data_IF_118325515974
#
_entry.id   IF_118325515974
#
_cell.length_a   1.000
_cell.length_b   1.000
_cell.length_c   1.000
_cell.angle_alpha   90.00
_cell.angle_beta   90.00
_cell.angle_gamma   90.00
#
_symmetry.space_group_name_H-M   'P 1'
#
loop_
_entity.id
_entity.type
_entity.pdbx_description
1 polymer ?
#
# COMPACT_ATOMS: atom_id res chain seq x y z
N UNK A 1 -63.26 12.09 28.34
CA UNK A 1 -63.08 11.24 29.04
C UNK A 1 -62.08 10.59 28.46
N UNK A 2 -61.00 10.16 28.49
CA UNK A 2 -59.72 9.65 28.84
C UNK A 2 -60.17 7.88 29.31
N UNK A 3 -59.02 6.77 27.99
CA UNK A 3 -59.43 5.72 29.02
C UNK A 3 -58.40 5.19 28.14
N UNK A 4 -57.25 5.41 28.58
CA UNK A 4 -55.70 5.10 28.45
C UNK A 4 -55.57 3.35 28.85
N UNK A 5 -55.73 2.49 27.43
CA UNK A 5 -55.34 0.85 27.68
C UNK A 5 -53.59 0.45 27.49
N UNK A 6 -53.53 0.28 28.62
CA UNK A 6 -51.35 0.07 28.78
C UNK A 6 -51.76 -1.44 28.58
N UNK A 7 -51.05 -2.00 27.49
CA UNK A 7 -51.14 -3.08 27.11
C UNK A 7 -49.27 -3.41 28.07
N UNK A 8 -48.97 -4.60 28.02
CA UNK A 8 -47.67 -5.02 28.69
C UNK A 8 -46.57 -5.52 27.58
N UNK A 9 -45.20 -4.89 28.32
CA UNK A 9 -44.79 -4.86 27.60
C UNK A 9 -43.69 -6.49 28.28
N UNK A 10 -42.92 -7.29 26.87
CA UNK A 10 -42.85 -8.47 27.52
C UNK A 10 -41.30 -8.86 28.60
N UNK A 11 -40.85 -9.66 29.03
CA UNK A 11 -39.90 -9.62 29.98
C UNK A 11 -38.55 -9.96 29.83
N UNK A 12 -37.51 -9.26 30.15
CA UNK A 12 -36.03 -8.94 29.68
C UNK A 12 -35.52 -10.27 30.49
N UNK A 13 -34.91 -11.18 29.59
CA UNK A 13 -33.78 -12.11 30.38
C UNK A 13 -32.37 -11.78 30.04
N UNK A 14 -31.81 -12.40 31.78
CA UNK A 14 -30.45 -12.23 32.33
C UNK A 14 -29.68 -12.65 31.53
N UNK A 15 -28.87 -12.08 30.25
CA UNK A 15 -27.92 -12.63 29.96
C UNK A 15 -26.69 -12.91 31.61
N UNK A 16 -26.39 -13.86 31.83
CA UNK A 16 -25.23 -14.01 33.02
C UNK A 16 -24.31 -13.70 31.78
N UNK A 17 -23.56 -12.54 32.39
CA UNK A 17 -21.98 -11.95 32.39
C UNK A 17 -21.18 -13.17 32.89
N UNK A 18 -20.06 -13.80 33.01
CA UNK A 18 -19.19 -14.77 33.30
C UNK A 18 -17.77 -13.53 33.96
N UNK A 19 -18.29 -13.19 35.28
CA UNK A 19 -17.09 -11.89 35.75
C UNK A 19 -15.57 -12.51 35.46
N UNK A 20 -14.92 -11.83 35.21
CA UNK A 20 -13.62 -11.10 35.46
C UNK A 20 -12.37 -12.57 35.99
N UNK A 21 -12.02 -12.86 35.01
CA UNK A 21 -10.72 -13.55 35.51
C UNK A 21 -9.63 -12.57 35.38
N UNK A 22 -9.08 -11.58 36.35
CA UNK A 22 -7.86 -11.31 36.27
C UNK A 22 -6.69 -11.63 36.09
N UNK A 23 -6.10 -12.24 34.67
CA UNK A 23 -4.83 -12.96 34.60
C UNK A 23 -3.78 -11.83 34.73
N UNK A 24 -3.16 -12.01 36.16
CA UNK A 24 -2.06 -11.55 36.92
C UNK A 24 -1.23 -11.48 35.97
N UNK A 25 0.20 -10.54 35.80
CA UNK A 25 1.51 -10.41 35.26
C UNK A 25 2.36 -11.82 35.56
N UNK A 26 2.73 -12.33 34.83
CA UNK A 26 4.08 -13.10 34.63
C UNK A 26 4.88 -12.70 33.51
N UNK A 27 5.79 -12.05 33.79
CA UNK A 27 6.70 -11.62 32.74
C UNK A 27 7.26 -12.79 32.54
N UNK A 28 8.05 -12.56 31.10
CA UNK A 28 9.29 -13.78 30.96
C UNK A 28 10.12 -14.02 31.43
N UNK A 29 10.77 -14.72 32.43
CA UNK A 29 12.27 -14.95 32.75
C UNK A 29 13.46 -14.47 31.91
N UNK A 30 14.18 -13.50 31.97
CA UNK A 30 15.14 -12.99 31.83
C UNK A 30 16.01 -14.16 31.38
N UNK A 31 16.43 -15.04 30.50
CA UNK A 31 17.39 -15.67 30.14
C UNK A 31 18.40 -15.03 30.00
N UNK A 32 19.54 -14.69 30.79
CA UNK A 32 20.93 -14.45 30.51
C UNK A 32 21.73 -15.01 29.47
N UNK A 33 21.33 -14.37 28.35
CA UNK A 33 22.92 -14.89 27.27
C UNK A 33 24.09 -14.46 27.49
N UNK A 34 25.01 -15.06 28.27
CA UNK A 34 26.48 -14.60 28.29
C UNK A 34 26.94 -13.93 27.32
N UNK A 35 27.28 -12.87 27.97
CA UNK A 35 28.05 -11.75 26.98
C UNK A 35 29.10 -12.32 26.95
N UNK A 36 29.83 -13.18 25.90
CA UNK A 36 31.21 -13.57 26.05
C UNK A 36 31.97 -12.17 25.30
N UNK A 37 32.55 -11.87 26.36
CA UNK A 37 33.43 -10.41 26.02
C UNK A 37 34.55 -10.72 25.32
N UNK A 38 35.31 -11.06 24.21
CA UNK A 38 36.23 -11.06 23.11
C UNK A 38 36.92 -10.56 23.48
N UNK A 39 37.86 -10.17 24.37
CA UNK A 39 39.14 -9.82 24.86
C UNK A 39 40.11 -9.41 23.04
N UNK A 40 39.68 -8.33 22.65
CA UNK A 40 40.92 -7.94 21.65
C UNK A 40 42.17 -7.02 22.35
N UNK A 41 43.16 -7.64 22.53
CA UNK A 41 44.42 -6.91 23.04
C UNK A 41 45.17 -6.45 21.82
N UNK A 42 45.42 -5.29 21.74
CA UNK A 42 46.17 -3.98 20.97
C UNK A 42 47.35 -4.81 20.33
N UNK A 43 47.88 -5.24 19.98
CA UNK A 43 49.58 -4.96 19.21
C UNK A 43 49.65 -4.10 18.30
N UNK A 44 50.33 -3.19 18.69
CA UNK A 44 51.30 -2.15 18.55
C UNK A 44 51.76 -1.64 16.95
N UNK A 45 51.80 -0.46 16.55
CA UNK A 45 52.83 -0.20 15.53
C UNK A 45 53.44 -0.78 14.83
N UNK A 46 53.59 0.11 13.68
CA UNK A 46 55.06 0.21 12.43
C UNK A 46 54.93 -0.36 11.21
N UNK A 47 54.22 -0.06 10.37
CA UNK A 47 55.16 -0.27 9.31
C UNK A 47 54.83 0.85 8.36
N UNK A 48 55.37 1.78 8.47
CA UNK A 48 55.99 2.81 7.13
C UNK A 48 55.91 2.66 5.49
N UNK A 49 55.57 3.53 4.87
CA UNK A 49 56.57 3.49 3.68
C UNK A 49 55.92 2.80 1.99
N UNK A 50 55.65 3.66 1.40
CA UNK A 50 55.64 3.38 -0.14
C UNK A 50 54.23 2.41 -0.69
N UNK A 51 53.73 3.10 -1.56
CA UNK A 51 53.39 3.09 -2.97
C UNK A 51 52.22 3.66 -2.89
N UNK A 52 51.96 5.12 -2.96
CA UNK A 52 50.58 5.82 -4.27
C UNK A 52 51.45 5.90 -5.75
N UNK A 53 51.72 4.95 -6.18
CA UNK A 53 51.54 5.44 -7.77
C UNK A 53 50.85 4.18 -8.74
N UNK A 54 50.06 4.77 -9.19
CA UNK A 54 48.71 4.45 -10.54
C UNK A 54 47.80 3.00 -10.16
N UNK A 55 46.91 3.69 -10.52
CA UNK A 55 46.34 4.19 -11.56
C UNK A 55 45.45 5.12 -11.93
N UNK A 56 45.35 6.09 -12.97
CA UNK A 56 44.91 7.52 -13.38
C UNK A 56 43.55 6.45 -13.53
N UNK A 57 42.73 6.72 -12.73
CA UNK A 57 41.59 6.27 -12.86
C UNK A 57 40.93 7.35 -14.02
N UNK A 58 40.72 6.64 -15.15
CA UNK A 58 40.69 7.08 -16.49
C UNK A 58 39.14 7.86 -16.71
N UNK A 59 38.76 8.91 -15.79
CA UNK A 59 37.91 10.28 -16.40
C UNK A 59 38.15 11.27 -15.29
N UNK A 60 39.11 12.16 -15.76
CA UNK A 60 39.30 13.65 -15.32
C UNK A 60 38.28 14.52 -15.52
N UNK A 61 38.56 15.93 -15.65
CA UNK A 61 36.99 16.83 -15.42
C UNK A 61 35.87 16.86 -16.49
N UNK A 62 35.64 15.64 -17.07
CA UNK A 62 34.36 15.28 -17.51
C UNK A 62 34.00 13.74 -16.88
N UNK A 63 33.43 14.11 -15.43
CA UNK A 63 32.64 12.68 -14.97
C UNK A 63 31.85 12.62 -16.07
N UNK A 64 31.11 11.72 -16.97
CA UNK A 64 30.01 11.34 -17.71
C UNK A 64 29.17 11.02 -16.07
N UNK A 65 28.50 11.64 -15.92
CA UNK A 65 26.97 11.85 -15.17
C UNK A 65 26.32 12.00 -16.21
N UNK A 66 25.03 11.21 -15.73
CA UNK A 66 23.53 10.86 -16.64
C UNK A 66 23.22 12.22 -16.89
N UNK A 67 23.42 13.51 -15.81
CA UNK A 67 22.75 15.08 -16.37
C UNK A 67 23.48 15.10 -17.67
N UNK A 68 25.33 15.04 -17.76
CA UNK A 68 26.15 15.57 -19.04
C UNK A 68 26.17 14.90 -20.18
N UNK A 69 25.28 13.28 -19.89
CA UNK A 69 25.16 12.44 -20.92
C UNK A 69 23.80 12.50 -22.38
N UNK A 70 23.62 13.87 -22.59
CA UNK A 70 22.54 14.57 -23.44
C UNK A 70 20.87 14.66 -22.49
N UNK A 71 20.35 15.37 -22.72
CA UNK A 71 18.86 15.28 -22.09
C UNK A 71 18.18 16.00 -21.16
N UNK A 72 17.24 16.21 -20.53
CA UNK A 72 16.27 16.35 -20.05
C UNK A 72 15.65 14.98 -19.42
N UNK A 73 16.49 14.84 -18.15
CA UNK A 73 15.93 13.61 -17.36
C UNK A 73 14.82 13.63 -16.42
N UNK A 74 14.00 12.71 -17.19
CA UNK A 74 12.80 12.61 -15.96
C UNK A 74 13.20 11.26 -15.64
N UNK A 75 13.02 11.24 -14.24
CA UNK A 75 13.88 9.85 -13.59
C UNK A 75 12.42 9.36 -13.17
N UNK A 76 11.65 8.74 -14.01
CA UNK A 76 10.51 8.04 -13.59
C UNK A 76 10.78 6.45 -13.60
N UNK A 77 10.54 5.70 -12.21
CA UNK A 77 11.26 4.31 -12.36
C UNK A 77 10.40 3.31 -13.43
N UNK A 78 10.43 2.12 -13.59
CA UNK A 78 9.44 1.24 -14.50
C UNK A 78 8.77 0.48 -13.85
N UNK A 79 9.17 0.50 -12.22
CA UNK A 79 8.17 -0.46 -11.52
C UNK A 79 7.69 0.69 -10.27
N UNK A 80 6.83 0.34 -9.64
CA UNK A 80 5.89 1.01 -8.49
C UNK A 80 6.66 0.49 -6.96
N UNK A 81 7.08 1.52 -6.18
CA UNK A 81 7.85 0.67 -4.96
C UNK A 81 6.11 0.24 -4.18
N UNK A 82 6.58 -0.72 -3.09
CA UNK A 82 6.21 -1.11 -2.04
C UNK A 82 4.94 -0.13 -1.19
N UNK A 83 5.15 0.80 -1.06
CA UNK A 83 4.65 1.81 -0.45
C UNK A 83 3.51 2.48 -1.46
N UNK A 84 3.96 2.59 -2.92
CA UNK A 84 3.19 3.29 -3.94
C UNK A 84 1.90 2.23 -3.92
N UNK A 85 2.16 0.86 -4.05
CA UNK A 85 1.63 -0.49 -4.42
C UNK A 85 0.04 -0.33 -2.88
N UNK A 86 0.81 -0.16 -1.71
CA UNK A 86 0.03 0.20 -0.65
C UNK A 86 -1.10 1.41 -0.54
N UNK A 87 -0.47 2.33 -0.71
CA UNK A 87 -1.35 4.11 -1.19
C UNK A 87 -2.65 3.51 -2.00
N UNK A 88 -2.02 2.78 -3.49
CA UNK A 88 -2.99 2.85 -4.48
C UNK A 88 -4.31 1.63 -4.25
N UNK A 89 -3.86 0.85 -3.39
CA UNK A 89 -4.86 -0.25 -2.58
C UNK A 89 -6.00 0.31 -1.79
N UNK A 90 -5.30 1.66 -1.18
CA UNK A 90 -5.92 2.38 -0.42
C UNK A 90 -6.61 3.24 -1.32
N UNK A 91 -6.08 3.90 -2.19
CA UNK A 91 -7.00 4.73 -3.16
C UNK A 91 -8.62 4.19 -3.49
N UNK A 92 -8.38 2.81 -3.84
CA UNK A 92 -9.23 1.58 -5.17
C UNK A 92 -9.90 2.06 -3.70
N UNK A 93 -9.73 1.15 -3.07
CA UNK A 93 -10.99 0.76 -1.47
C UNK A 93 -11.53 2.07 -1.31
N UNK A 94 -11.20 3.47 -1.07
CA UNK A 94 -11.52 4.47 -0.91
C UNK A 94 -12.71 4.69 -1.64
N UNK A 95 -12.37 4.92 -2.86
CA UNK A 95 -13.59 4.83 -4.18
C UNK A 95 -14.75 4.01 -4.14
N UNK A 96 -14.06 2.43 -3.70
CA UNK A 96 -15.20 1.28 -3.25
C UNK A 96 -16.41 1.85 -2.16
N UNK A 97 -15.74 2.31 -1.10
CA UNK A 97 -16.29 3.21 -0.06
C UNK A 97 -17.83 4.32 -0.38
N UNK A 98 -17.07 4.95 -0.84
CA UNK A 98 -17.82 5.95 -1.55
C UNK A 98 -19.02 5.72 -2.18
N UNK A 99 -18.66 4.52 -3.18
CA UNK A 99 -19.67 4.05 -4.10
C UNK A 99 -20.63 3.33 -3.07
N UNK A 100 -20.46 2.38 -1.98
CA UNK A 100 -21.07 2.11 -1.47
C UNK A 100 -22.70 2.71 -0.49
N UNK A 101 -21.57 3.75 0.21
CA UNK A 101 -22.18 4.97 1.00
C UNK A 101 -23.33 5.35 0.28
N UNK A 102 -22.92 5.81 -1.24
CA UNK A 102 -24.40 6.71 -2.02
C UNK A 102 -25.16 5.71 -2.13
N UNK A 103 -24.62 4.27 -2.75
CA UNK A 103 -26.00 3.49 -2.65
C UNK A 103 -26.91 3.39 -1.71
N UNK A 104 -26.08 2.97 -0.51
CA UNK A 104 -26.79 2.95 0.65
C UNK A 104 -27.71 3.75 1.14
N UNK A 105 -27.00 5.12 1.24
CA UNK A 105 -28.14 6.06 1.13
C UNK A 105 -29.37 6.51 0.21
N UNK A 106 -29.03 6.19 -1.14
CA UNK A 106 -30.16 5.91 -2.32
C UNK A 106 -31.04 4.65 -1.82
N UNK A 107 -30.74 3.90 -2.11
CA UNK A 107 -31.52 2.62 -1.41
C UNK A 107 -32.75 2.91 -0.26
N UNK A 108 -32.79 3.74 1.10
CA UNK A 108 -33.24 4.39 2.03
C UNK A 108 -33.99 5.43 1.34
N UNK A 109 -33.71 6.05 0.52
CA UNK A 109 -34.68 7.09 -0.32
C UNK A 109 -35.42 6.53 -1.38
N UNK A 110 -35.26 5.36 -1.68
CA UNK A 110 -36.04 4.53 -2.88
C UNK A 110 -35.62 5.63 -4.46
N UNK A 111 -34.41 5.60 -4.60
CA UNK A 111 -33.81 6.15 -5.58
C UNK A 111 -32.71 6.04 -6.60
N UNK A 112 -32.58 5.46 -7.64
CA UNK A 112 -31.31 4.80 -8.55
C UNK A 112 -30.92 6.22 -9.43
N UNK A 113 -29.52 5.71 -9.65
CA UNK A 113 -28.87 6.40 -10.86
C UNK A 113 -28.08 5.09 -11.59
N UNK A 114 -28.67 5.45 -12.72
CA UNK A 114 -28.08 5.26 -13.96
C UNK A 114 -26.55 4.82 -13.69
N UNK A 115 -25.49 5.55 -13.41
CA UNK A 115 -24.15 5.73 -13.23
C UNK A 115 -23.78 5.03 -12.13
N UNK A 116 -24.50 4.60 -11.30
CA UNK A 116 -23.70 4.19 -9.87
C UNK A 116 -24.45 2.38 -10.65
N UNK A 117 -25.72 1.66 -11.14
CA UNK A 117 -25.83 0.73 -11.92
C UNK A 117 -24.44 0.27 -12.85
N UNK A 118 -24.31 1.46 -14.10
CA UNK A 118 -23.76 1.38 -15.24
C UNK A 118 -21.67 0.87 -14.30
N UNK A 119 -21.49 1.38 -13.15
CA UNK A 119 -20.25 1.01 -12.10
C UNK A 119 -20.50 -0.04 -11.69
N UNK A 120 -21.42 -0.30 -11.55
CA UNK A 120 -21.44 -1.50 -10.82
C UNK A 120 -21.45 -2.91 -12.02
N UNK A 121 -21.83 -2.36 -12.95
CA UNK A 121 -21.52 -3.26 -13.91
C UNK A 121 -20.33 -3.22 -14.48
N UNK A 122 -19.57 -2.21 -14.84
CA UNK A 122 -18.25 -2.31 -15.36
C UNK A 122 -17.36 -2.98 -14.09
N UNK A 123 -17.55 -1.69 -13.40
CA UNK A 123 -16.32 -1.78 -12.72
C UNK A 123 -15.47 -3.49 -11.10
N UNK A 124 -14.69 -3.58 -11.40
CA UNK A 124 -14.94 -5.08 -10.07
C UNK A 124 -14.30 -3.54 -9.18
N UNK A 125 -14.26 -4.49 -8.09
CA UNK A 125 -13.82 -4.24 -6.98
C UNK A 125 -12.33 -4.52 -6.29
N UNK A 126 -11.65 -3.49 -5.27
CA UNK A 126 -9.96 -4.18 -4.74
C UNK A 126 -9.70 -5.22 -4.89
N UNK A 127 -10.82 -6.24 -4.17
CA UNK A 127 -10.77 -7.42 -3.65
C UNK A 127 -10.58 -8.06 -4.80
N UNK A 128 -11.16 -8.31 -5.67
CA UNK A 128 -11.74 -9.28 -6.90
C UNK A 128 -10.63 -8.80 -7.99
N UNK A 129 -9.93 -7.40 -8.09
CA UNK A 129 -8.64 -7.28 -9.26
C UNK A 129 -7.83 -8.19 -8.94
N UNK A 130 -6.95 -8.15 -10.10
CA UNK A 130 -5.76 -9.22 -10.21
C UNK A 130 -4.77 -8.46 -9.56
N UNK A 131 -3.60 -8.64 -9.40
CA UNK A 131 -2.22 -7.69 -9.10
C UNK A 131 -1.93 -7.06 -10.46
N UNK A 132 -1.69 -8.12 -11.22
CA UNK A 132 -1.50 -7.59 -12.80
C UNK A 132 -1.97 -5.77 -12.96
N UNK A 133 -3.53 -6.23 -13.09
CA UNK A 133 -4.27 -4.74 -13.63
C UNK A 133 -4.55 -3.78 -12.53
N UNK A 134 -4.05 -4.22 -11.22
CA UNK A 134 -3.94 -2.53 -10.04
C UNK A 134 -2.66 -2.06 -10.14
N UNK A 135 -1.51 -2.68 -10.84
CA UNK A 135 -0.60 -2.28 -10.58
C UNK A 135 -0.05 -1.83 -12.40
N UNK A 136 -0.50 -2.41 -13.53
CA UNK A 136 -0.25 -2.38 -14.96
C UNK A 136 -1.65 -1.82 -15.60
N UNK A 137 -1.39 -1.32 -16.73
CA UNK A 137 -2.16 -0.57 -17.60
C UNK A 137 -1.56 -1.33 -19.23
N UNK A 138 -2.48 -1.64 -19.93
CA UNK A 138 -2.59 -1.21 -21.08
C UNK A 138 -1.91 -0.32 -22.18
N UNK A 139 -0.99 -0.74 -22.79
CA UNK A 139 -0.38 0.60 -23.77
C UNK A 139 0.21 -0.49 -25.16
N UNK A 140 -0.61 0.07 -26.64
CA UNK A 140 -0.32 -0.36 -27.51
C UNK A 140 0.85 -0.38 -27.84
N UNK A 141 2.07 0.62 -27.62
CA UNK A 141 3.65 0.84 -27.95
C UNK A 141 4.37 0.55 -27.27
N UNK A 142 3.73 0.17 -26.10
CA UNK A 142 4.66 -0.77 -24.86
C UNK A 142 5.09 -2.25 -25.60
N UNK A 143 6.21 -2.88 -25.29
CA UNK A 143 6.65 -3.77 -25.42
C UNK A 143 5.79 -5.12 -24.46
N UNK A 144 5.30 -5.95 -24.75
CA UNK A 144 4.09 -7.07 -24.41
C UNK A 144 3.08 -5.94 -23.85
N UNK A 145 2.72 -4.99 -24.38
CA UNK A 145 1.43 -4.37 -24.39
C UNK A 145 1.05 -4.09 -22.65
N UNK A 146 2.08 -3.57 -21.96
CA UNK A 146 1.85 -3.14 -20.71
C UNK A 146 2.79 -1.98 -20.13
N UNK A 147 2.47 -1.09 -19.43
CA UNK A 147 3.24 0.10 -18.96
C UNK A 147 2.48 -0.02 -17.11
N UNK A 148 3.55 0.45 -16.84
CA UNK A 148 3.02 0.82 -14.66
C UNK A 148 2.19 1.97 -14.84
N UNK A 149 1.25 1.84 -14.17
CA UNK A 149 -0.47 2.61 -13.67
C UNK A 149 0.04 3.78 -13.20
N UNK A 150 1.53 3.81 -12.66
CA UNK A 150 1.82 5.60 -12.15
C UNK A 150 2.81 6.12 -13.45
N UNK A 151 2.87 6.00 -14.54
CA UNK A 151 3.00 6.57 -15.84
C UNK A 151 1.92 7.20 -16.49
N UNK A 152 0.47 6.91 -16.14
CA UNK A 152 -0.85 7.76 -16.33
C UNK A 152 -0.69 9.34 -16.09
N UNK A 153 -1.06 10.14 -16.94
CA UNK A 153 -1.26 11.48 -16.15
C UNK A 153 -2.01 11.29 -15.01
N UNK A 154 -1.78 12.28 -14.23
CA UNK A 154 -2.22 12.23 -13.10
C UNK A 154 -3.70 10.92 -12.19
N UNK A 155 -2.77 9.92 -12.26
CA UNK A 155 -2.77 8.55 -12.07
C UNK A 155 -3.52 8.35 -10.82
N UNK A 156 -3.19 9.29 -9.77
CA UNK A 156 -4.08 9.30 -8.14
C UNK A 156 -5.11 9.66 -8.04
N UNK A 157 -5.77 10.54 -9.42
CA UNK A 157 -7.15 10.71 -9.41
C UNK A 157 -8.04 9.88 -10.38
N UNK A 158 -7.52 9.63 -11.23
CA UNK A 158 -8.24 8.51 -12.03
C UNK A 158 -8.45 7.34 -12.03
N UNK A 159 -9.84 7.15 -11.88
CA UNK A 159 -9.69 5.58 -11.86
C UNK A 159 -9.62 4.73 -13.08
N UNK A 160 -8.98 4.10 -13.57
CA UNK A 160 -8.80 2.75 -14.33
C UNK A 160 -8.47 1.36 -13.10
N UNK A 161 -9.07 0.62 -14.13
CA UNK A 161 -9.77 -0.97 -13.16
C UNK A 161 -9.49 -1.95 -14.19
N UNK A 162 -10.32 -1.62 -15.66
CA UNK A 162 -10.53 -2.81 -16.87
C UNK A 162 -9.29 -2.49 -17.79
N UNK A 163 -8.95 -3.58 -18.37
CA UNK A 163 -7.98 -3.44 -19.53
C UNK A 163 -8.65 -4.62 -20.59
N UNK A 164 -8.36 -4.34 -21.93
CA UNK A 164 -8.76 -5.19 -22.61
C UNK A 164 -8.13 -6.23 -22.33
N UNK A 165 -9.20 -7.43 -23.07
CA UNK A 165 -9.19 -8.86 -22.94
C UNK A 165 -8.30 -9.43 -24.04
N UNK A 166 -7.18 -10.25 -23.07
CA UNK A 166 -6.00 -11.10 -24.11
C UNK A 166 -4.82 -10.02 -24.10
N UNK A 167 -4.72 -9.35 -23.23
CA UNK A 167 -3.17 -8.75 -22.91
C UNK A 167 -2.76 -8.28 -21.54
#
# INVERSE_FOLDING_TARGET
MFRYLKLPSPPMQPTSLPALSVCAAQQPPTTGKKLTFIRQSPKDSSDCVSNPQRYSTMFGAFRITNPLSSGLLWKIPWRLSKFQKRRHRLRLRAVDNVVATVDAALAKKGQTLEALERWKAEMPTEAEMLPKDKYTMFDRKAKRYRKGIHKLPKWTRVSQRINPPGY
#
